data_IF_133923836570
#
_entry.id   IF_133923836570
#
_cell.length_a   1.000
_cell.length_b   1.000
_cell.length_c   1.000
_cell.angle_alpha   90.00
_cell.angle_beta   90.00
_cell.angle_gamma   90.00
#
_symmetry.space_group_name_H-M   'P 1'
#
loop_
_entity.id
_entity.type
_entity.pdbx_description
1 polymer ?
#
# COMPACT_ATOMS: atom_id res chain seq x y z
N UNK A 1 -16.39 2.97 -3.04
CA UNK A 1 -15.96 3.12 -1.50
C UNK A 1 -16.61 4.58 -0.43
N UNK A 2 -15.96 5.86 -1.59
CA UNK A 2 -16.37 7.13 -1.17
C UNK A 2 -17.65 7.48 -1.71
N UNK A 3 -18.12 6.77 -2.87
CA UNK A 3 -19.69 6.71 -3.55
C UNK A 3 -21.02 6.00 -2.80
N UNK A 4 -20.17 4.98 -1.47
CA UNK A 4 -20.95 4.45 -0.55
C UNK A 4 -21.33 5.43 0.44
N UNK A 5 -21.01 6.52 0.88
CA UNK A 5 -20.99 7.21 1.82
C UNK A 5 -22.35 8.25 1.30
N UNK A 6 -22.59 8.33 2.63
CA UNK A 6 -24.40 8.91 2.93
C UNK A 6 -24.33 10.32 1.96
N UNK A 7 -24.77 10.75 0.64
CA UNK A 7 -24.56 12.34 -0.01
C UNK A 7 -25.23 13.27 0.97
N UNK A 8 -25.90 12.93 2.77
CA UNK A 8 -26.26 13.77 3.42
C UNK A 8 -25.02 14.34 3.92
N UNK A 9 -23.75 13.43 4.51
CA UNK A 9 -22.55 13.72 5.04
C UNK A 9 -22.18 14.86 4.43
N UNK A 10 -22.09 15.11 2.98
CA UNK A 10 -21.56 15.88 2.21
C UNK A 10 -22.32 17.39 2.10
N UNK A 11 -24.04 17.25 2.16
CA UNK A 11 -24.72 18.08 1.86
C UNK A 11 -24.74 18.77 3.73
N UNK A 12 -24.42 17.92 4.63
CA UNK A 12 -24.94 18.80 6.19
C UNK A 12 -23.67 19.63 5.81
N UNK A 13 -22.11 19.05 5.25
CA UNK A 13 -20.78 20.04 5.64
C UNK A 13 -21.40 21.48 4.62
N UNK A 14 -21.19 21.18 3.72
CA UNK A 14 -21.97 22.58 3.07
C UNK A 14 -22.70 22.78 3.44
N UNK A 15 -23.78 22.90 4.20
CA UNK A 15 -24.86 23.60 4.84
C UNK A 15 -24.10 24.39 5.70
N UNK A 16 -23.20 23.98 6.32
CA UNK A 16 -22.16 24.54 7.51
C UNK A 16 -21.23 25.22 7.10
N UNK A 17 -21.29 25.50 5.95
CA UNK A 17 -20.36 26.45 4.84
C UNK A 17 -18.59 26.12 4.76
N UNK A 18 -18.50 24.97 5.08
CA UNK A 18 -17.13 24.17 5.36
C UNK A 18 -16.66 24.36 4.06
N UNK A 19 -15.14 24.87 3.99
CA UNK A 19 -14.54 25.04 2.46
C UNK A 19 -13.96 23.44 1.85
N UNK A 20 -14.22 23.11 0.68
CA UNK A 20 -13.67 22.27 0.25
C UNK A 20 -12.21 21.05 0.37
N UNK A 21 -11.63 21.84 0.84
CA UNK A 21 -10.39 20.97 2.09
C UNK A 21 -10.76 20.04 3.06
N UNK A 22 -11.40 20.98 3.73
CA UNK A 22 -12.14 20.75 5.01
C UNK A 22 -13.63 19.59 4.72
N UNK A 23 -14.07 19.61 3.55
CA UNK A 23 -15.40 18.51 3.58
C UNK A 23 -14.52 17.47 2.91
N UNK A 24 -13.19 17.28 2.15
CA UNK A 24 -12.50 16.18 1.95
C UNK A 24 -11.90 15.54 3.00
N UNK A 25 -11.08 16.18 4.06
CA UNK A 25 -10.56 15.34 5.33
C UNK A 25 -11.74 14.73 5.90
N UNK A 26 -12.81 15.89 6.18
CA UNK A 26 -13.65 14.47 7.11
C UNK A 26 -14.42 13.24 6.05
N UNK A 27 -14.62 14.03 4.87
CA UNK A 27 -15.21 12.72 3.73
C UNK A 27 -13.55 11.45 4.03
N UNK A 28 -12.58 11.47 4.08
CA UNK A 28 -11.83 10.46 4.12
C UNK A 28 -11.52 10.00 5.81
N UNK A 29 -12.27 11.03 6.87
CA UNK A 29 -11.82 10.37 8.24
C UNK A 29 -13.12 9.48 8.66
N UNK A 30 -14.15 9.75 7.65
CA UNK A 30 -15.39 8.36 7.85
C UNK A 30 -15.22 7.58 6.96
N UNK A 31 -14.65 7.67 5.69
CA UNK A 31 -13.86 6.24 4.98
C UNK A 31 -12.65 5.53 5.31
N UNK A 32 -12.66 6.48 6.99
CA UNK A 32 -10.78 5.65 7.07
C UNK A 32 -10.83 3.99 6.97
N UNK A 33 -12.10 3.36 7.26
CA UNK A 33 -11.52 1.88 7.29
C UNK A 33 -11.48 1.25 5.57
N UNK A 34 -12.32 2.04 4.71
CA UNK A 34 -12.20 1.76 3.11
C UNK A 34 -10.81 2.43 2.49
N UNK A 35 -10.22 3.62 2.85
CA UNK A 35 -8.91 4.15 2.96
C UNK A 35 -8.49 3.08 3.61
N UNK A 36 -8.00 2.56 4.53
CA UNK A 36 -7.28 1.04 4.85
C UNK A 36 -7.11 0.49 4.09
N UNK A 37 -8.37 -0.17 3.39
CA UNK A 37 -8.39 -1.31 2.57
C UNK A 37 -7.62 -1.12 1.21
N UNK A 38 -8.14 0.82 0.83
CA UNK A 38 -7.51 0.99 -0.90
C UNK A 38 -5.86 0.98 -0.61
N UNK A 39 -5.11 1.51 0.82
CA UNK A 39 -3.72 1.47 1.10
C UNK A 39 -3.77 0.21 1.01
N UNK A 40 -3.59 -1.20 1.35
CA UNK A 40 -3.42 -2.87 1.83
C UNK A 40 -3.47 -2.79 -0.19
N UNK A 41 -4.38 -2.57 -0.59
CA UNK A 41 -4.57 -3.12 -2.16
C UNK A 41 -2.93 -2.49 -2.99
N UNK A 42 -3.40 -0.99 -2.58
CA UNK A 42 -2.50 -0.46 -3.51
C UNK A 42 -0.90 -1.14 -3.11
N UNK A 43 -0.70 -1.42 -1.55
CA UNK A 43 0.79 -1.70 -1.25
C UNK A 43 0.83 -3.03 -1.85
N UNK A 44 -0.03 -4.31 -1.86
CA UNK A 44 0.10 -5.33 -2.39
C UNK A 44 0.79 -5.35 -4.04
N UNK A 45 -0.36 -4.46 -4.53
CA UNK A 45 -0.10 -3.91 -6.06
C UNK A 45 2.02 -3.34 -6.38
N UNK A 46 1.79 -2.75 -5.52
CA UNK A 46 3.11 -2.04 -5.27
C UNK A 46 4.67 -2.88 -5.00
N UNK A 47 4.19 -3.83 -4.39
CA UNK A 47 5.38 -5.03 -4.22
C UNK A 47 5.56 -5.88 -4.80
N UNK A 48 4.53 -6.30 -5.70
CA UNK A 48 4.57 -7.02 -6.70
C UNK A 48 5.11 -6.55 -7.90
N UNK A 49 5.14 -5.63 -8.10
CA UNK A 49 5.58 -4.70 -9.06
C UNK A 49 7.00 -4.88 -9.41
N UNK A 50 7.79 -5.33 -10.60
CA UNK A 50 9.45 -6.02 -10.49
C UNK A 50 9.59 -5.53 -12.10
N UNK A 51 8.78 -5.71 -13.50
CA UNK A 51 9.48 -5.54 -14.29
C UNK A 51 9.53 -3.68 -14.81
N UNK A 52 8.75 -2.92 -14.54
CA UNK A 52 8.64 -1.73 -14.38
C UNK A 52 10.09 -1.20 -13.73
N UNK A 53 10.46 -1.70 -12.43
CA UNK A 53 11.81 -1.25 -12.04
C UNK A 53 13.06 -1.91 -12.64
N UNK A 54 12.89 -2.85 -12.60
CA UNK A 54 13.54 -3.38 -13.65
C UNK A 54 14.22 -2.61 -15.13
N UNK A 55 13.57 -2.12 -15.56
CA UNK A 55 13.12 -1.32 -17.12
C UNK A 55 13.85 0.02 -16.71
N UNK A 56 13.22 0.89 -15.77
CA UNK A 56 13.44 2.31 -15.22
C UNK A 56 14.54 2.38 -14.32
N UNK A 57 15.60 1.10 -13.79
CA UNK A 57 16.76 1.73 -12.79
C UNK A 57 17.17 1.23 -11.77
N UNK A 58 15.84 0.44 -11.29
CA UNK A 58 15.66 -0.13 -9.60
C UNK A 58 16.72 -1.05 -9.67
N UNK A 59 17.69 -1.11 -10.19
CA UNK A 59 18.77 -2.65 -10.26
C UNK A 59 20.10 -1.83 -9.71
N UNK A 60 20.38 -0.90 -9.46
CA UNK A 60 21.75 -0.19 -9.05
C UNK A 60 21.96 -0.73 -7.66
N UNK A 61 23.32 -0.99 -7.52
CA UNK A 61 23.68 -1.82 -6.32
C UNK A 61 23.78 -0.69 -5.41
N UNK A 62 23.33 -0.77 -4.07
CA UNK A 62 23.80 0.36 -3.18
C UNK A 62 22.74 1.84 -3.31
N UNK A 63 22.47 2.03 -4.64
CA UNK A 63 21.47 3.20 -4.50
C UNK A 63 19.94 2.99 -4.88
N UNK A 64 19.71 2.35 -5.74
CA UNK A 64 18.17 2.31 -6.22
C UNK A 64 17.37 0.72 -6.42
N UNK A 65 18.55 -0.06 -6.16
CA UNK A 65 18.16 -2.01 -5.94
C UNK A 65 17.19 -1.96 -4.72
N UNK A 66 15.82 -2.57 -5.36
CA UNK A 66 14.71 -2.62 -4.45
C UNK A 66 14.54 -4.37 -3.79
N UNK A 67 14.54 -5.08 -3.08
CA UNK A 67 14.23 -6.41 -2.61
C UNK A 67 13.52 -7.06 -3.77
N UNK A 68 12.75 -7.25 -4.41
CA UNK A 68 12.51 -8.13 -5.47
C UNK A 68 13.32 -8.12 -6.60
N UNK A 69 13.59 -6.61 -7.43
CA UNK A 69 14.78 -6.57 -8.43
C UNK A 69 15.83 -7.70 -7.67
N UNK A 70 16.18 -7.15 -6.52
CA UNK A 70 17.60 -8.29 -5.84
C UNK A 70 17.57 -9.76 -6.41
N UNK A 71 16.30 -10.14 -5.78
CA UNK A 71 15.49 -11.59 -6.34
C UNK A 71 15.57 -11.83 -7.70
N UNK A 72 14.91 -11.14 -8.62
CA UNK A 72 14.95 -11.42 -9.89
C UNK A 72 16.36 -11.69 -10.77
N UNK A 73 17.38 -10.59 -9.73
CA UNK A 73 18.91 -10.74 -10.69
C UNK A 73 19.50 -12.07 -9.92
N UNK A 74 19.62 -12.37 -8.39
CA UNK A 74 20.23 -13.82 -8.03
C UNK A 74 19.41 -14.30 -8.72
N UNK A 75 18.13 -14.88 -8.92
CA UNK A 75 17.48 -15.95 -9.48
C UNK A 75 18.37 -16.42 -11.16
N UNK A 76 18.84 -15.06 -11.68
CA UNK A 76 19.00 -14.69 -12.83
C UNK A 76 20.18 -15.45 -13.30
N UNK A 77 21.08 -15.23 -12.08
CA UNK A 77 22.91 -15.75 -12.13
C UNK A 77 22.85 -17.31 -11.72
N UNK A 78 21.16 -17.47 -10.71
CA UNK A 78 21.89 -18.86 -10.73
C UNK A 78 21.86 -19.56 -8.88
N UNK A 79 22.05 -17.91 -8.14
CA UNK A 79 22.26 -18.06 -7.03
C UNK A 79 20.77 -18.41 -6.18
N UNK A 80 20.24 -19.22 -6.44
CA UNK A 80 19.02 -19.62 -5.65
C UNK A 80 18.78 -19.40 -3.99
N UNK A 81 19.77 -19.99 -3.55
CA UNK A 81 20.03 -19.97 -2.34
C UNK A 81 19.61 -18.36 -1.95
N UNK A 82 20.55 -17.80 -2.30
CA UNK A 82 20.26 -16.27 -1.74
C UNK A 82 18.99 -15.46 -2.26
N UNK A 83 18.63 -15.78 -3.32
CA UNK A 83 17.59 -15.48 -3.78
C UNK A 83 16.23 -16.29 -3.11
N UNK A 84 16.29 -17.19 -2.63
CA UNK A 84 15.10 -17.71 -1.83
C UNK A 84 14.96 -16.74 -0.47
N UNK A 85 16.86 -16.88 0.29
CA UNK A 85 16.97 -15.92 1.72
C UNK A 85 15.80 -14.53 1.55
N UNK A 86 16.34 -14.17 0.62
CA UNK A 86 15.68 -12.50 0.16
C UNK A 86 14.66 -13.06 0.13
N UNK A 87 13.77 -14.09 -0.56
CA UNK A 87 12.29 -13.97 -0.53
C UNK A 87 11.62 -14.25 0.66
N UNK A 88 12.20 -14.86 1.47
CA UNK A 88 11.46 -14.94 2.68
C UNK A 88 11.78 -13.68 3.87
N UNK A 89 13.04 -13.08 3.39
CA UNK A 89 12.48 -11.84 3.88
C UNK A 89 11.05 -11.17 3.39
N UNK A 90 11.11 -10.95 2.52
CA UNK A 90 10.46 -10.33 1.40
C UNK A 90 8.70 -10.76 1.97
N UNK A 91 8.49 -12.19 2.20
CA UNK A 91 7.77 -12.43 2.72
C UNK A 91 7.07 -12.18 4.16
N UNK A 92 8.22 -12.41 5.03
CA UNK A 92 8.18 -11.91 6.34
C UNK A 92 7.31 -10.28 6.62
N UNK A 93 8.29 -9.58 5.67
CA UNK A 93 8.23 -8.16 5.87
C UNK A 93 6.58 -7.50 5.11
N UNK A 94 6.00 -8.00 3.99
CA UNK A 94 4.88 -8.49 3.28
C UNK A 94 3.40 -8.81 4.78
N UNK A 95 4.16 -9.72 5.15
CA UNK A 95 2.92 -10.08 6.40
C UNK A 95 2.71 -9.45 7.07
N UNK A 96 3.86 -8.94 7.85
CA UNK A 96 3.98 -7.89 9.11
C UNK A 96 3.22 -6.62 8.45
N UNK A 97 3.60 -6.09 7.52
CA UNK A 97 3.07 -4.70 7.34
C UNK A 97 1.40 -5.56 6.49
N UNK A 98 1.00 -5.85 6.48
CA UNK A 98 -0.43 -6.73 5.85
C UNK A 98 -1.17 -7.01 7.42
N UNK A 99 -0.81 -8.09 8.18
CA UNK A 99 -1.09 -7.60 9.83
C UNK A 99 -1.79 -6.59 10.17
N UNK A 100 -0.28 -5.60 10.14
CA UNK A 100 -0.24 -3.87 10.72
C UNK A 100 -1.50 -3.46 10.44
N UNK A 101 -1.76 -3.34 8.96
CA UNK A 101 -3.06 -2.93 8.40
C UNK A 101 -4.10 -3.65 8.88
N UNK A 102 -4.36 -4.86 8.89
CA UNK A 102 -5.71 -5.45 9.41
C UNK A 102 -5.85 -5.36 10.97
N UNK A 103 -4.93 -5.24 11.48
CA UNK A 103 -4.96 -4.97 13.18
C UNK A 103 -5.65 -3.50 13.10
N UNK A 104 -5.28 -2.09 12.37
CA UNK A 104 -5.78 -1.01 12.02
C UNK A 104 -7.09 -0.73 11.80
N UNK A 105 -7.50 -1.89 10.53
CA UNK A 105 -8.92 -2.31 10.20
C UNK A 105 -9.72 -2.47 11.53
N UNK A 106 -9.47 -3.51 12.18
CA UNK A 106 -9.93 -3.77 13.44
C UNK A 106 -10.23 -3.07 14.14
N UNK A 107 -9.55 -2.14 14.73
CA UNK A 107 -10.08 -1.31 15.88
C UNK A 107 -10.29 0.02 15.28
N UNK A 108 -10.91 0.31 14.08
CA UNK A 108 -11.62 1.08 13.51
C UNK A 108 -12.93 0.87 12.97
N UNK A 109 -12.82 -0.80 13.02
CA UNK A 109 -14.46 -1.20 12.53
C UNK A 109 -15.82 -1.67 14.54
N UNK A 110 -14.59 -1.14 15.48
CA UNK A 110 -15.11 -2.13 17.02
C UNK A 110 -15.35 -0.71 17.23
#
# INVERSE_FOLDING_TARGET
ALALLDPEITAALRADGAAEPRVAWELARAARAQVLVAVAAGFGRAIAEVGASLMVGGNIVGQTRILTTAIALETGKGEFALALALGAILLLLAFLVNAALGWGQRSVAG
#
